data_IF_454961822999
#
_entry.id   IF_454961822999
#
_cell.length_a   1.000
_cell.length_b   1.000
_cell.length_c   1.000
_cell.angle_alpha   90.00
_cell.angle_beta   90.00
_cell.angle_gamma   90.00
#
_symmetry.space_group_name_H-M   'P 1'
#
loop_
_entity.id
_entity.type
_entity.pdbx_description
1 polymer ?
#
# COMPACT_ATOMS: atom_id res chain seq x y z
N UNK A 1 19.70 1.10 16.89
CA UNK A 1 18.63 0.18 16.65
C UNK A 1 18.26 0.67 14.94
N UNK A 2 18.83 -0.73 14.38
CA UNK A 2 18.49 -0.55 12.70
C UNK A 2 16.70 -0.73 12.74
N UNK A 3 16.01 0.17 11.74
CA UNK A 3 14.80 -0.83 11.01
C UNK A 3 14.94 -1.88 10.68
N UNK A 4 13.82 -2.88 10.71
CA UNK A 4 13.58 -4.39 9.73
C UNK A 4 13.16 -4.18 8.44
N UNK A 5 12.38 -3.42 8.66
CA UNK A 5 11.44 -2.50 6.94
C UNK A 5 12.06 -1.53 6.73
N UNK A 6 12.52 -1.26 5.57
CA UNK A 6 12.65 0.18 4.65
C UNK A 6 11.55 0.09 3.53
N UNK A 7 10.91 1.49 3.58
CA UNK A 7 9.52 2.20 2.71
C UNK A 7 10.76 2.29 1.66
N UNK A 8 10.69 2.02 0.23
CA UNK A 8 11.52 2.60 -0.92
C UNK A 8 10.13 2.91 -1.73
N UNK A 9 10.36 4.48 -2.35
CA UNK A 9 9.15 5.04 -3.14
C UNK A 9 9.55 4.22 -5.20
N UNK A 10 8.49 3.79 -5.17
CA UNK A 10 8.35 2.73 -6.22
C UNK A 10 8.98 3.66 -8.23
N UNK A 11 9.05 5.38 -7.46
CA UNK A 11 9.64 6.38 -8.09
C UNK A 11 11.40 6.84 -8.23
N UNK A 12 11.85 6.05 -6.96
CA UNK A 12 13.33 6.50 -6.47
C UNK A 12 14.27 6.43 -7.71
N UNK A 13 14.69 7.58 -7.52
CA UNK A 13 15.60 7.59 -8.60
C UNK A 13 15.07 8.45 -9.92
N UNK A 14 14.01 8.23 -10.12
CA UNK A 14 13.24 8.99 -11.40
C UNK A 14 11.87 9.38 -10.68
N UNK A 15 11.72 10.54 -10.82
CA UNK A 15 10.26 10.48 -10.46
C UNK A 15 9.07 10.50 -11.33
N UNK A 16 7.91 10.21 -10.66
CA UNK A 16 6.98 10.42 -12.02
C UNK A 16 5.34 10.03 -11.16
N UNK A 17 4.39 10.64 -11.94
CA UNK A 17 2.70 10.99 -11.44
C UNK A 17 1.99 9.59 -10.86
N UNK A 18 2.32 8.67 -11.01
CA UNK A 18 1.85 7.18 -10.05
C UNK A 18 2.88 6.86 -9.37
N UNK A 19 4.23 7.63 -9.59
CA UNK A 19 5.10 7.01 -8.14
C UNK A 19 5.66 5.39 -8.30
N UNK A 20 5.60 5.57 -10.10
CA UNK A 20 6.00 3.63 -10.26
C UNK A 20 7.26 4.23 -11.80
N UNK A 21 8.38 4.13 -11.72
CA UNK A 21 9.06 4.88 -12.66
C UNK A 21 9.39 3.32 -13.49
N UNK A 22 9.14 4.10 -15.17
CA UNK A 22 9.45 2.39 -15.47
C UNK A 22 10.91 2.52 -16.64
N UNK A 23 12.08 3.70 -16.03
CA UNK A 23 12.48 3.83 -16.45
C UNK A 23 14.17 2.83 -16.18
N UNK A 24 14.60 2.15 -17.43
CA UNK A 24 15.16 1.21 -16.83
C UNK A 24 16.29 1.41 -15.85
N UNK A 25 17.32 1.99 -16.12
CA UNK A 25 18.43 2.74 -15.10
C UNK A 25 17.62 2.91 -14.07
N UNK A 26 16.84 3.72 -13.58
CA UNK A 26 16.10 4.13 -12.09
C UNK A 26 15.77 2.51 -11.71
N UNK A 27 14.88 1.54 -11.92
CA UNK A 27 15.12 0.37 -11.71
C UNK A 27 15.66 -0.64 -11.41
N UNK A 28 16.93 -0.11 -12.28
CA UNK A 28 18.21 -1.15 -12.31
C UNK A 28 18.81 -0.99 -10.93
N UNK A 29 18.66 0.29 -10.36
CA UNK A 29 19.10 1.13 -9.09
C UNK A 29 18.39 0.95 -8.14
N UNK A 30 16.88 0.81 -7.99
CA UNK A 30 16.17 0.17 -7.24
C UNK A 30 16.47 -1.10 -6.39
N UNK A 31 16.44 -2.21 -8.21
CA UNK A 31 16.97 -3.63 -7.52
C UNK A 31 18.40 -3.55 -7.01
N UNK A 32 18.99 -3.24 -7.31
CA UNK A 32 20.40 -3.29 -6.69
C UNK A 32 20.66 -2.36 -5.20
N UNK A 33 19.75 -1.54 -4.60
CA UNK A 33 19.38 -0.99 -3.25
C UNK A 33 18.82 -2.26 -2.82
N UNK A 34 17.67 -2.95 -3.31
CA UNK A 34 17.06 -3.78 -2.54
C UNK A 34 17.83 -4.92 -2.24
N UNK A 35 18.64 -5.37 -3.00
CA UNK A 35 19.95 -6.23 -2.74
C UNK A 35 20.37 -5.92 -1.68
N UNK A 36 21.26 -4.91 -1.39
CA UNK A 36 22.02 -4.31 -0.58
C UNK A 36 21.52 -4.40 0.59
N UNK A 37 19.58 -3.78 1.04
CA UNK A 37 18.89 -3.93 2.15
C UNK A 37 18.72 -5.38 2.57
N UNK A 38 18.60 -6.60 1.24
CA UNK A 38 17.91 -8.06 1.98
C UNK A 38 19.53 -8.35 2.32
N UNK A 39 20.94 -8.05 1.64
CA UNK A 39 22.30 -8.61 2.23
C UNK A 39 22.30 -8.28 4.21
N UNK A 40 21.83 -7.32 4.27
CA UNK A 40 21.49 -6.62 5.46
C UNK A 40 20.79 -6.99 6.35
N UNK A 41 19.89 -8.61 5.88
CA UNK A 41 19.15 -9.56 6.60
C UNK A 41 17.88 -8.32 7.36
N UNK A 42 17.18 -7.72 6.55
CA UNK A 42 16.17 -6.14 6.40
C UNK A 42 14.94 -6.52 5.38
N UNK A 43 14.02 -6.05 5.38
CA UNK A 43 12.83 -6.17 4.27
C UNK A 43 12.26 -5.00 3.93
N UNK A 44 12.17 -5.45 2.54
CA UNK A 44 11.83 -3.89 1.70
C UNK A 44 10.13 -3.59 0.96
N UNK A 45 9.75 -2.93 1.69
CA UNK A 45 8.30 -2.38 1.30
C UNK A 45 8.22 -1.18 0.28
N UNK A 46 7.80 -1.46 -0.98
CA UNK A 46 7.64 -0.74 -1.97
C UNK A 46 6.47 0.15 -2.16
N UNK A 47 6.61 1.47 -2.08
CA UNK A 47 5.32 2.30 -2.19
C UNK A 47 4.94 2.94 -3.18
N UNK A 48 3.61 3.30 -3.76
CA UNK A 48 2.83 3.99 -5.03
C UNK A 48 1.85 4.43 -4.53
N UNK A 49 1.82 6.02 -4.73
CA UNK A 49 0.84 7.03 -4.38
C UNK A 49 0.03 7.43 -5.40
N UNK A 50 -0.93 7.07 -6.16
CA UNK A 50 -1.70 7.74 -6.70
C UNK A 50 -2.15 9.23 -6.66
N UNK A 51 -2.64 9.70 -5.39
CA UNK A 51 -3.66 10.61 -5.20
C UNK A 51 -4.75 10.96 -6.11
N UNK A 52 -5.55 10.04 -6.72
CA UNK A 52 -6.81 9.74 -7.23
C UNK A 52 -7.43 8.15 -7.13
N UNK A 53 -8.49 8.21 -7.89
CA UNK A 53 -8.98 6.84 -7.99
C UNK A 53 -8.15 6.33 -8.80
N UNK A 54 -7.99 4.52 -8.61
CA UNK A 54 -7.56 4.03 -9.53
C UNK A 54 -8.36 2.28 -9.47
N UNK A 55 -8.38 2.25 -11.32
CA UNK A 55 -8.67 0.92 -11.76
C UNK A 55 -8.19 -0.59 -11.18
N UNK A 56 -9.07 -1.61 -11.15
CA UNK A 56 -8.01 -2.77 -10.87
C UNK A 56 -7.31 -3.26 -11.79
N UNK A 57 -7.07 -3.06 -12.96
CA UNK A 57 -6.13 -2.96 -13.98
C UNK A 57 -4.64 -2.60 -13.91
N UNK A 58 -4.68 -0.88 -13.24
CA UNK A 58 -3.94 -0.34 -12.90
C UNK A 58 -3.36 -0.61 -11.69
N UNK A 59 -3.86 -0.65 -10.94
CA UNK A 59 -3.30 -1.38 -9.40
C UNK A 59 -2.48 -2.42 -9.33
N UNK A 60 -2.98 -3.39 -9.87
CA UNK A 60 -2.52 -4.94 -10.27
C UNK A 60 -1.33 -4.52 -11.09
N UNK A 61 -1.08 -4.01 -12.03
CA UNK A 61 -0.14 -3.35 -12.37
C UNK A 61 1.21 -3.28 -11.79
N UNK A 62 0.66 -1.47 -11.13
CA UNK A 62 1.31 -1.65 -10.01
C UNK A 62 2.16 -2.40 -8.89
N UNK A 63 1.14 -3.38 -8.90
CA UNK A 63 1.77 -4.33 -7.44
C UNK A 63 2.60 -5.47 -8.33
N UNK A 64 2.08 -5.76 -9.06
CA UNK A 64 3.29 -7.01 -10.23
C UNK A 64 4.48 -6.22 -10.50
N UNK A 65 4.62 -5.34 -10.75
CA UNK A 65 5.58 -4.69 -10.80
C UNK A 65 6.76 -4.19 -9.70
N UNK A 66 6.00 -3.87 -8.34
CA UNK A 66 7.06 -3.35 -7.02
C UNK A 66 7.54 -5.29 -6.60
N UNK A 67 6.36 -6.38 -6.97
CA UNK A 67 7.09 -7.53 -7.01
C UNK A 67 7.96 -8.18 -7.35
N UNK A 68 7.78 -7.84 -8.64
CA UNK A 68 9.10 -7.98 -9.47
C UNK A 68 10.12 -7.58 -9.68
N UNK A 69 10.14 -6.59 -9.03
CA UNK A 69 11.25 -5.48 -8.69
C UNK A 69 12.14 -6.19 -7.37
N UNK A 70 11.72 -6.95 -6.67
CA UNK A 70 11.94 -7.98 -5.48
C UNK A 70 11.62 -6.95 -4.04
N UNK A 71 10.20 -6.30 -3.77
CA UNK A 71 9.87 -6.10 -2.70
C UNK A 71 9.25 -7.19 -1.98
N UNK A 72 9.37 -7.24 -0.70
CA UNK A 72 8.27 -7.73 0.15
C UNK A 72 7.51 -7.70 0.72
N UNK A 73 6.76 -6.24 0.46
CA UNK A 73 5.66 -6.20 1.17
C UNK A 73 5.56 -4.89 -0.71
N UNK A 74 4.30 -5.03 -1.21
CA UNK A 74 3.75 -3.84 -2.12
C UNK A 74 2.86 -2.96 -1.44
N UNK A 75 2.92 -2.02 -1.52
CA UNK A 75 2.03 -0.71 -0.83
C UNK A 75 1.72 0.41 -2.55
N UNK A 76 0.33 0.37 -2.29
CA UNK A 76 -0.56 1.36 -3.56
C UNK A 76 -1.48 1.82 -2.28
N UNK A 77 -1.75 3.37 -2.57
CA UNK A 77 -2.40 4.24 -2.44
C UNK A 77 -3.10 4.62 -3.39
N UNK A 78 -4.54 4.53 -3.55
CA UNK A 78 -5.28 5.35 -4.22
C UNK A 78 -6.35 6.43 -3.20
N UNK A 79 -7.20 6.62 -4.19
CA UNK A 79 -8.56 7.84 -3.32
C UNK A 79 -9.36 7.31 -3.97
N UNK A 80 -10.70 7.06 -3.25
CA UNK A 80 -12.08 7.26 -3.62
C UNK A 80 -12.95 8.11 -3.14
N UNK A 81 -13.66 8.97 -3.93
CA UNK A 81 -14.43 10.20 -3.43
C UNK A 81 -16.15 10.02 -3.60
N UNK A 82 -16.78 8.71 -3.80
CA UNK A 82 -18.03 8.20 -4.44
C UNK A 82 -17.64 6.78 -3.68
N UNK A 83 -19.40 5.87 -3.62
CA UNK A 83 -19.43 4.91 -3.33
C UNK A 83 -19.01 3.92 -4.11
N UNK A 84 -19.14 3.90 -5.20
CA UNK A 84 -18.81 3.33 -6.19
C UNK A 84 -17.36 2.77 -6.37
N UNK A 85 -16.35 3.87 -6.19
CA UNK A 85 -15.10 3.70 -6.11
C UNK A 85 -14.38 3.33 -4.78
N UNK A 86 -15.00 3.65 -3.30
CA UNK A 86 -14.77 2.67 -2.53
C UNK A 86 -15.10 1.26 -2.48
N UNK A 87 -16.41 1.10 -2.70
CA UNK A 87 -16.41 -0.36 -3.30
C UNK A 87 -15.72 -1.41 -4.39
N UNK A 88 -15.50 -0.65 -5.27
CA UNK A 88 -14.16 -0.87 -6.22
C UNK A 88 -13.10 -1.21 -5.62
N UNK A 89 -12.37 -0.35 -4.73
CA UNK A 89 -11.21 -0.50 -3.69
C UNK A 89 -11.29 -1.87 -2.95
N UNK A 90 -12.65 -2.07 -2.45
CA UNK A 90 -12.31 -3.09 -1.72
C UNK A 90 -12.76 -4.52 -1.93
N UNK A 91 -13.25 -4.44 -3.42
CA UNK A 91 -13.19 -5.85 -4.77
C UNK A 91 -11.68 -5.63 -4.59
N UNK A 92 -10.65 -4.57 -5.09
CA UNK A 92 -9.36 -4.33 -5.54
C UNK A 92 -8.42 -5.62 -4.50
N UNK A 93 -9.25 -5.18 -3.26
CA UNK A 93 -8.32 -5.26 -2.11
C UNK A 93 -8.14 -7.19 -2.43
N UNK A 94 -9.60 -7.46 -2.43
CA UNK A 94 -9.55 -9.40 -2.71
C UNK A 94 -8.97 -9.85 -3.62
N UNK A 95 -8.62 -8.95 -4.94
CA UNK A 95 -8.19 -9.49 -5.83
C UNK A 95 -6.77 -9.61 -6.02
N UNK A 96 -5.99 -8.53 -5.33
CA UNK A 96 -4.79 -8.32 -4.48
C UNK A 96 -4.32 -9.68 -3.60
N UNK A 97 -5.20 -9.98 -2.97
CA UNK A 97 -5.11 -11.44 -2.45
C UNK A 97 -4.82 -12.29 -2.89
N UNK A 98 -5.73 -12.73 -4.13
CA UNK A 98 -5.49 -13.68 -5.03
C UNK A 98 -4.53 -14.13 -5.85
N UNK A 99 -3.63 -12.50 -6.68
CA UNK A 99 -3.15 -12.68 -7.22
C UNK A 99 -1.44 -12.21 -6.72
N UNK A 100 -1.02 -11.84 -5.73
CA UNK A 100 -0.08 -11.69 -5.39
C UNK A 100 0.67 -13.10 -4.36
N UNK A 101 2.22 -13.18 -4.91
CA UNK A 101 2.79 -13.88 -3.54
C UNK A 101 3.51 -13.05 -2.59
N UNK A 102 3.14 -12.02 -2.34
CA UNK A 102 3.89 -11.00 -1.53
C UNK A 102 2.87 -10.65 -0.61
N UNK A 103 2.90 -10.25 0.57
CA UNK A 103 2.33 -9.29 1.27
C UNK A 103 1.94 -8.20 0.75
N UNK A 104 0.83 -7.70 0.88
CA UNK A 104 0.19 -6.01 0.24
C UNK A 104 -0.29 -5.33 1.49
N UNK A 105 -0.59 -3.81 0.96
CA UNK A 105 -1.05 -2.70 2.03
C UNK A 105 -1.71 -2.03 0.47
N UNK A 106 -2.87 -2.41 0.57
CA UNK A 106 -4.08 -1.41 -0.38
C UNK A 106 -4.72 0.01 0.94
N UNK A 107 -4.33 1.01 0.53
CA UNK A 107 -4.97 1.97 1.14
C UNK A 107 -5.92 3.00 0.02
N UNK A 108 -7.24 3.23 0.46
CA UNK A 108 -7.92 3.75 0.24
C UNK A 108 -7.55 5.51 0.82
N UNK A 109 -7.35 6.75 0.35
CA UNK A 109 -7.66 7.86 0.65
C UNK A 109 -9.45 8.49 -0.15
N UNK A 110 -9.02 10.18 -0.02
CA UNK A 110 -10.58 10.43 -0.62
C UNK A 110 -11.69 10.87 0.59
N UNK A 111 -12.67 11.35 0.16
CA UNK A 111 -13.68 11.72 0.70
C UNK A 111 -14.74 9.81 1.34
N UNK A 112 -14.78 9.45 0.43
CA UNK A 112 -14.97 7.70 0.76
C UNK A 112 -13.91 6.39 0.59
N UNK A 113 -13.17 6.79 2.02
CA UNK A 113 -12.24 5.56 2.50
C UNK A 113 -12.21 4.79 3.85
N UNK A 114 -13.07 4.93 4.54
CA UNK A 114 -13.48 4.63 6.08
C UNK A 114 -13.46 3.17 5.93
N UNK A 115 -14.72 3.00 5.06
CA UNK A 115 -14.88 1.33 5.07
C UNK A 115 -13.79 0.85 4.45
N UNK A 116 -13.35 0.73 3.47
CA UNK A 116 -12.32 0.38 3.05
C UNK A 116 -11.05 -0.06 3.61
N UNK A 117 -11.11 1.18 4.29
CA UNK A 117 -9.42 1.21 5.82
C UNK A 117 -9.63 0.43 6.88
N UNK A 118 -11.24 0.17 7.37
CA UNK A 118 -11.71 -0.43 8.80
C UNK A 118 -11.50 -1.87 7.93
N UNK A 119 -11.98 -2.60 6.63
CA UNK A 119 -12.55 -3.96 6.60
C UNK A 119 -10.78 -4.19 5.25
N UNK A 120 -10.15 -3.71 4.85
CA UNK A 120 -8.94 -4.29 4.28
C UNK A 120 -8.01 -5.02 4.69
N UNK A 121 -8.13 -5.09 5.82
CA UNK A 121 -7.12 -6.06 6.82
C UNK A 121 -7.73 -7.21 6.81
N UNK A 122 -8.86 -7.80 7.34
CA UNK A 122 -9.94 -8.85 6.85
C UNK A 122 -9.68 -9.47 5.17
N UNK A 123 -9.93 -8.35 4.75
CA UNK A 123 -9.76 -8.83 3.09
C UNK A 123 -8.02 -9.49 2.59
N UNK A 124 -7.61 -9.65 3.59
CA UNK A 124 -5.70 -9.28 3.25
C UNK A 124 -4.63 -8.75 3.40
N UNK A 125 -5.00 -7.04 3.47
CA UNK A 125 -3.86 -6.60 3.48
C UNK A 125 -3.14 -6.35 5.02
N UNK A 126 -1.53 -6.49 4.94
CA UNK A 126 -1.42 -7.40 5.79
C UNK A 126 -0.76 -6.22 7.37
N UNK A 127 -1.34 -5.02 6.81
CA UNK A 127 -1.09 -4.24 7.92
C UNK A 127 -2.36 -3.08 8.09
N UNK A 128 -2.21 -2.59 8.94
CA UNK A 128 -3.45 -0.74 9.02
C UNK A 128 -2.46 0.51 9.25
N UNK A 129 -2.66 1.08 8.45
CA UNK A 129 -2.26 2.99 9.06
C UNK A 129 -3.22 3.20 10.05
N UNK A 130 -3.47 3.77 11.38
CA UNK A 130 -3.86 3.90 12.67
C UNK A 130 -3.66 5.21 12.87
N UNK A 131 -4.15 6.16 13.70
CA UNK A 131 -4.31 7.02 14.25
C UNK A 131 -4.65 6.59 15.50
N UNK A 132 -4.08 7.21 16.98
CA UNK A 132 -3.94 7.15 18.41
C UNK A 132 -5.31 7.70 18.69
N UNK A 133 -5.65 8.75 18.38
CA UNK A 133 -6.80 9.92 17.98
C UNK A 133 -6.64 11.18 16.99
N UNK A 134 -7.88 11.21 17.08
CA UNK A 134 -7.65 12.31 15.97
C UNK A 134 -7.05 13.54 17.24
N UNK A 135 -6.58 14.39 16.30
CA UNK A 135 -5.64 16.06 16.74
C UNK A 135 -5.47 17.22 15.47
N UNK A 136 -4.96 17.89 16.02
CA UNK A 136 -4.67 19.20 14.80
C UNK A 136 -3.46 18.34 13.21
N UNK A 137 -2.85 17.56 14.02
CA UNK A 137 -1.94 16.93 12.98
C UNK A 137 -1.99 15.82 12.50
N UNK A 138 -3.43 14.45 13.18
CA UNK A 138 -4.21 13.25 12.21
C UNK A 138 -4.70 13.42 10.81
N UNK A 139 -4.09 12.42 10.01
CA UNK A 139 -4.89 12.18 8.86
C UNK A 139 -6.24 11.76 8.81
N UNK A 140 -7.50 12.67 9.10
CA UNK A 140 -8.63 11.58 9.16
C UNK A 140 -9.38 10.56 8.43
N UNK A 141 -8.61 10.31 7.45
CA UNK A 141 -8.72 9.67 6.83
C UNK A 141 -8.20 8.12 7.00
N UNK A 142 -7.36 8.23 7.95
CA UNK A 142 -6.82 7.18 8.93
C UNK A 142 -7.59 6.55 10.24
N UNK A 143 -8.32 5.80 10.39
CA UNK A 143 -9.10 5.16 11.64
C UNK A 143 -8.61 5.26 12.87
N UNK A 144 -9.22 5.42 14.12
CA UNK A 144 -7.98 4.91 14.99
C UNK A 144 -8.02 3.89 15.54
N UNK A 145 -7.02 3.40 16.08
CA UNK A 145 -6.37 2.04 16.20
C UNK A 145 -7.40 1.16 16.89
N UNK A 146 -7.89 1.76 17.94
CA UNK A 146 -9.13 1.06 18.98
C UNK A 146 -10.37 0.66 17.99
N UNK A 147 -10.89 1.29 17.29
CA UNK A 147 -11.80 0.62 16.03
C UNK A 147 -11.40 -0.04 15.43
N UNK A 148 -10.16 -0.07 14.75
CA UNK A 148 -9.72 -1.47 13.75
C UNK A 148 -9.32 -2.34 14.99
N UNK A 149 -9.00 -2.48 16.12
CA UNK A 149 -8.80 -3.62 16.51
C UNK A 149 -9.89 -4.46 16.75
N UNK A 150 -11.11 -3.79 17.43
CA UNK A 150 -12.23 -3.96 17.82
C UNK A 150 -13.09 -4.35 16.47
N UNK A 151 -12.67 -4.22 15.44
CA UNK A 151 -13.28 -4.92 14.61
C UNK A 151 -12.25 -6.15 14.33
N UNK A 152 -11.39 -6.21 13.79
CA UNK A 152 -10.08 -7.40 13.89
C UNK A 152 -10.38 -8.61 15.02
N UNK A 153 -10.85 -8.12 16.32
CA UNK A 153 -11.19 -8.70 17.11
C UNK A 153 -12.31 -9.70 17.01
N UNK A 154 -13.32 -9.07 16.61
CA UNK A 154 -14.70 -9.50 17.08
C UNK A 154 -15.84 -9.41 15.41
N UNK A 155 -15.06 -9.95 14.25
CA UNK A 155 -15.12 -9.89 12.95
C UNK A 155 -14.29 -11.12 12.35
N UNK A 156 -14.85 -12.46 12.52
CA UNK A 156 -14.11 -13.36 11.83
C UNK A 156 -14.53 -13.93 10.78
#
# INVERSE_FOLDING_TARGET
>A
MGGTLGDIMGDTFDKCSNELTRKPTAVDRQKKLIDEIHSMGKEVLMSSHLYRFANAEEVLEIAYEQQKRGADIAKIVTSADCEEEEMENIRITSLLKKELTIPFLFLSGGTHCKIHRLVSPMLGSCMSLCVWQYDELATKNQPPLHFVRYITDHMD
#
